data_IF_626017473392
#
_entry.id   IF_626017473392
#
_cell.length_a   1.000
_cell.length_b   1.000
_cell.length_c   1.000
_cell.angle_alpha   90.00
_cell.angle_beta   90.00
_cell.angle_gamma   90.00
#
_symmetry.space_group_name_H-M   'P 1'
#
loop_
_entity.id
_entity.type
_entity.pdbx_description
1 polymer ?
#
# COMPACT_ATOMS: atom_id res chain seq x y z
N UNK A 1 -26.47 -37.18 -1.21
CA UNK A 1 -27.06 -36.66 -1.69
C UNK A 1 -27.64 -35.34 -1.65
N UNK A 2 -27.51 -33.91 -1.80
CA UNK A 2 -28.29 -32.89 -1.37
C UNK A 2 -29.79 -32.80 -2.31
N UNK A 3 -31.10 -32.44 -1.64
CA UNK A 3 -31.83 -32.43 -2.58
C UNK A 3 -32.04 -30.97 -3.14
N UNK A 4 -32.12 -31.47 -4.74
CA UNK A 4 -32.35 -30.34 -5.65
C UNK A 4 -33.64 -29.51 -4.91
N UNK A 5 -33.81 -28.74 -4.46
CA UNK A 5 -35.29 -27.57 -4.26
C UNK A 5 -36.26 -27.79 -5.15
N UNK A 6 -37.33 -27.52 -5.04
CA UNK A 6 -38.24 -27.81 -6.03
C UNK A 6 -38.61 -26.42 -6.79
N UNK A 7 -37.70 -25.57 -6.85
CA UNK A 7 -38.15 -24.45 -7.40
C UNK A 7 -37.31 -24.35 -8.73
N UNK A 8 -37.95 -23.52 -10.13
CA UNK A 8 -37.21 -23.82 -11.25
C UNK A 8 -35.77 -23.31 -11.62
N UNK A 9 -35.43 -22.81 -12.53
CA UNK A 9 -34.26 -23.16 -12.53
C UNK A 9 -33.27 -21.47 -11.99
N UNK A 10 -34.51 -20.70 -12.02
CA UNK A 10 -33.44 -19.63 -11.02
C UNK A 10 -33.48 -19.62 -9.90
N UNK A 11 -33.61 -20.32 -8.61
CA UNK A 11 -33.71 -21.22 -7.39
C UNK A 11 -32.64 -21.77 -7.71
N UNK A 12 -32.37 -23.03 -8.80
CA UNK A 12 -31.16 -23.71 -8.87
C UNK A 12 -29.73 -23.03 -9.24
N UNK A 13 -30.14 -22.05 -9.86
CA UNK A 13 -29.10 -20.74 -9.80
C UNK A 13 -28.58 -20.12 -8.80
N UNK A 14 -29.48 -19.82 -8.02
CA UNK A 14 -29.49 -19.22 -7.03
C UNK A 14 -28.66 -19.39 -5.79
N UNK A 15 -29.02 -20.54 -6.01
CA UNK A 15 -28.32 -22.11 -4.79
C UNK A 15 -26.52 -22.59 -5.42
N UNK A 16 -26.20 -22.67 -6.61
CA UNK A 16 -25.48 -22.77 -6.95
C UNK A 16 -24.21 -21.19 -6.89
N UNK A 17 -24.33 -20.33 -7.44
CA UNK A 17 -23.66 -18.96 -7.32
C UNK A 17 -23.53 -19.15 -5.67
N UNK A 18 -24.81 -19.08 -4.83
CA UNK A 18 -24.30 -19.04 -3.22
C UNK A 18 -22.81 -20.45 -2.81
N UNK A 19 -23.32 -21.34 -3.32
CA UNK A 19 -22.09 -22.61 -2.96
C UNK A 19 -20.85 -22.29 -3.51
N UNK A 20 -20.75 -22.11 -4.54
CA UNK A 20 -19.69 -21.62 -5.60
C UNK A 20 -18.99 -20.64 -4.68
N UNK A 21 -19.52 -19.27 -4.15
CA UNK A 21 -19.08 -18.11 -3.51
C UNK A 21 -18.99 -17.07 -4.85
N UNK A 22 -19.98 -17.19 -5.42
CA UNK A 22 -19.86 -16.29 -6.77
C UNK A 22 -21.07 -15.08 -6.88
N UNK A 23 -21.42 -14.18 -5.77
CA UNK A 23 -22.37 -13.35 -5.44
C UNK A 23 -22.78 -12.20 -6.77
N UNK A 24 -21.65 -11.99 -7.62
CA UNK A 24 -21.83 -11.59 -8.69
C UNK A 24 -22.78 -12.01 -10.32
N UNK A 25 -22.59 -13.42 -10.53
CA UNK A 25 -23.02 -14.21 -10.86
C UNK A 25 -24.57 -14.29 -10.78
N UNK A 26 -24.70 -14.33 -9.82
CA UNK A 26 -26.05 -14.33 -8.97
C UNK A 26 -27.06 -13.22 -9.11
N UNK A 27 -26.22 -11.98 -8.97
CA UNK A 27 -26.81 -10.76 -9.40
C UNK A 27 -27.12 -10.63 -10.63
N UNK A 28 -26.60 -10.83 -11.40
CA UNK A 28 -26.41 -10.53 -13.15
C UNK A 28 -26.54 -11.52 -14.40
N UNK A 29 -26.74 -12.72 -13.66
CA UNK A 29 -26.86 -13.79 -14.93
C UNK A 29 -28.07 -13.62 -15.93
N UNK A 30 -28.92 -12.78 -14.87
CA UNK A 30 -30.62 -13.28 -15.59
C UNK A 30 -30.62 -11.61 -16.76
N UNK A 31 -30.13 -10.79 -16.38
CA UNK A 31 -29.99 -9.27 -16.98
C UNK A 31 -29.12 -9.79 -18.20
N UNK A 32 -27.92 -10.53 -18.28
CA UNK A 32 -26.83 -11.03 -19.23
C UNK A 32 -27.47 -12.11 -20.23
N UNK A 33 -28.57 -12.74 -19.82
CA UNK A 33 -29.09 -13.45 -20.55
C UNK A 33 -30.13 -13.16 -21.34
N UNK A 34 -30.89 -12.30 -20.99
CA UNK A 34 -31.90 -11.16 -21.55
C UNK A 34 -31.13 -10.92 -22.99
N UNK A 35 -29.87 -10.10 -22.24
CA UNK A 35 -29.28 -9.14 -23.61
C UNK A 35 -28.58 -10.18 -24.29
N UNK A 36 -27.67 -11.18 -23.90
CA UNK A 36 -27.63 -12.48 -24.58
C UNK A 36 -28.53 -12.87 -26.20
N UNK A 37 -29.84 -13.22 -25.30
CA UNK A 37 -30.68 -13.33 -26.57
C UNK A 37 -31.11 -12.28 -27.33
N UNK A 38 -30.99 -11.41 -27.00
CA UNK A 38 -31.34 -9.98 -27.86
C UNK A 38 -30.39 -9.67 -28.95
N UNK A 39 -28.91 -9.40 -28.62
CA UNK A 39 -27.36 -9.60 -29.27
C UNK A 39 -27.32 -11.20 -30.39
N UNK A 40 -27.92 -11.82 -29.79
CA UNK A 40 -27.75 -13.52 -30.55
C UNK A 40 -26.43 -13.95 -30.16
N UNK A 41 -26.14 -14.00 -29.07
CA UNK A 41 -24.42 -14.08 -28.66
C UNK A 41 -25.39 -16.01 -28.57
N UNK A 42 -23.71 -16.31 -28.69
CA UNK A 42 -23.49 -18.07 -28.15
C UNK A 42 -23.47 -17.97 -27.12
N UNK A 43 -23.56 -19.73 -26.47
CA UNK A 43 -23.67 -19.76 -25.33
C UNK A 43 -22.35 -20.02 -24.56
N UNK A 44 -21.22 -19.78 -25.13
CA UNK A 44 -19.88 -19.31 -25.14
C UNK A 44 -19.37 -18.01 -24.54
N UNK A 45 -20.25 -17.25 -25.38
CA UNK A 45 -20.24 -15.79 -25.21
C UNK A 45 -20.59 -15.43 -23.48
N UNK A 46 -21.86 -16.22 -24.02
CA UNK A 46 -23.02 -15.49 -22.69
C UNK A 46 -21.63 -16.30 -21.88
N UNK A 47 -21.36 -17.58 -21.85
CA UNK A 47 -20.66 -17.70 -20.39
C UNK A 47 -19.78 -17.11 -19.73
N UNK A 48 -18.59 -16.68 -21.03
CA UNK A 48 -17.40 -15.66 -20.96
C UNK A 48 -17.81 -14.51 -20.09
N UNK A 49 -19.15 -13.66 -20.45
CA UNK A 49 -19.58 -12.47 -20.20
C UNK A 49 -19.65 -12.24 -18.85
N UNK A 50 -20.58 -13.80 -18.68
CA UNK A 50 -21.00 -13.80 -16.99
C UNK A 50 -19.54 -13.97 -16.21
N UNK A 51 -18.77 -14.99 -16.48
CA UNK A 51 -17.31 -14.85 -15.73
C UNK A 51 -16.35 -13.72 -15.79
N UNK A 52 -16.57 -12.79 -17.12
CA UNK A 52 -15.64 -11.44 -16.95
C UNK A 52 -15.69 -10.50 -16.18
N UNK A 53 -17.52 -10.78 -16.11
CA UNK A 53 -18.66 -9.62 -14.73
C UNK A 53 -17.55 -10.17 -13.01
N UNK A 54 -17.81 -11.34 -12.91
CA UNK A 54 -17.78 -11.90 -11.84
C UNK A 54 -15.77 -11.66 -11.46
N UNK A 55 -15.00 -11.47 -12.46
CA UNK A 55 -13.84 -11.39 -12.12
C UNK A 55 -13.22 -10.34 -11.74
N UNK A 56 -13.82 -9.23 -12.72
CA UNK A 56 -14.00 -7.50 -12.41
C UNK A 56 -14.23 -7.56 -11.27
N UNK A 57 -15.77 -7.88 -10.97
CA UNK A 57 -15.81 -7.32 -9.37
C UNK A 57 -15.09 -7.81 -8.26
N UNK A 58 -14.82 -9.22 -8.50
CA UNK A 58 -13.98 -9.78 -7.20
C UNK A 58 -12.25 -9.38 -7.02
N UNK A 59 -12.02 -8.75 -8.19
CA UNK A 59 -10.97 -8.20 -8.56
C UNK A 59 -10.46 -6.70 -7.97
N UNK A 60 -11.74 -6.08 -8.23
CA UNK A 60 -12.18 -4.27 -7.53
C UNK A 60 -12.24 -4.65 -6.15
N UNK A 61 -13.11 -5.73 -6.15
CA UNK A 61 -13.64 -5.72 -4.51
C UNK A 61 -12.29 -5.90 -3.31
N UNK A 62 -11.54 -7.30 -3.68
CA UNK A 62 -9.94 -7.31 -3.87
C UNK A 62 -8.86 -6.34 -3.15
N UNK A 63 -8.80 -5.49 -4.51
CA UNK A 63 -8.31 -3.99 -4.56
C UNK A 63 -8.98 -3.06 -3.10
N UNK A 64 -10.07 -3.19 -3.17
CA UNK A 64 -11.27 -2.11 -1.81
C UNK A 64 -10.66 -2.70 -0.63
N UNK A 65 -10.59 -4.14 -0.89
CA UNK A 65 -10.29 -4.52 1.15
C UNK A 65 -9.11 -4.72 1.11
N UNK A 66 -7.79 -4.67 0.31
CA UNK A 66 -6.41 -4.28 0.29
C UNK A 66 -5.68 -2.90 1.11
N UNK A 67 -6.49 -2.37 -0.12
CA UNK A 67 -6.46 -1.10 0.35
C UNK A 67 -6.95 -0.47 1.69
N UNK A 68 -8.01 -0.74 2.34
CA UNK A 68 -8.83 -0.80 3.48
C UNK A 68 -8.36 -1.27 4.58
N UNK A 69 -7.62 -2.56 4.93
CA UNK A 69 -6.47 -3.14 5.26
C UNK A 69 -5.42 -2.50 5.60
N UNK A 70 -4.82 -2.01 4.38
CA UNK A 70 -3.40 -1.43 4.27
C UNK A 70 -3.61 -0.19 5.74
N UNK A 71 -4.74 0.52 5.97
CA UNK A 71 -3.89 1.09 7.58
C UNK A 71 -3.69 2.72 6.85
N UNK A 72 -3.57 3.13 5.27
CA UNK A 72 -3.31 4.56 5.05
C UNK A 72 -4.32 5.61 6.41
N UNK A 73 -3.36 6.71 6.47
CA UNK A 73 -4.27 7.72 7.10
C UNK A 73 -4.91 8.21 6.42
N UNK A 74 -4.71 8.44 4.83
CA UNK A 74 -5.34 8.65 3.82
C UNK A 74 -5.33 8.04 2.99
N UNK A 75 -6.17 7.63 1.99
CA UNK A 75 -6.31 7.71 0.29
C UNK A 75 -5.85 8.71 -0.40
N UNK A 76 -4.35 8.46 -1.23
CA UNK A 76 -3.74 9.47 -1.68
C UNK A 76 -3.26 8.66 -3.33
N UNK A 77 -3.04 9.22 -4.43
CA UNK A 77 -2.99 8.88 -5.47
C UNK A 77 -1.85 9.57 -6.22
N UNK A 78 -1.28 8.93 -7.04
CA UNK A 78 0.46 9.59 -7.97
C UNK A 78 -0.42 10.85 -8.45
N UNK A 79 -1.33 10.63 -9.45
CA UNK A 79 -2.40 11.10 -9.83
C UNK A 79 -2.71 13.26 -9.40
N UNK A 80 -2.92 12.56 -7.75
CA UNK A 80 -3.12 13.92 -7.74
C UNK A 80 -1.95 14.43 -7.03
N UNK A 81 -0.87 14.06 -7.37
CA UNK A 81 0.25 14.67 -6.73
C UNK A 81 1.05 15.60 -8.03
N UNK A 82 1.15 16.56 -7.66
CA UNK A 82 1.27 17.76 -8.41
C UNK A 82 3.45 17.34 -8.94
N UNK A 83 3.68 16.97 -9.21
CA UNK A 83 5.32 16.47 -9.96
C UNK A 83 6.09 17.37 -10.30
N UNK A 84 5.17 19.10 -10.82
CA UNK A 84 6.04 19.97 -11.06
C UNK A 84 6.92 20.72 -10.44
N UNK A 85 6.45 20.44 -8.84
CA UNK A 85 6.81 21.36 -7.76
C UNK A 85 8.49 19.95 -7.05
N UNK A 86 8.56 19.12 -7.33
CA UNK A 86 9.66 18.39 -7.36
C UNK A 86 10.71 17.88 -8.48
N UNK A 87 11.29 19.01 -8.81
CA UNK A 87 12.07 19.09 -10.12
C UNK A 87 13.38 17.77 -9.83
N UNK A 88 13.97 17.66 -8.70
CA UNK A 88 14.72 16.70 -8.34
C UNK A 88 13.95 14.74 -8.71
N UNK A 89 12.86 14.61 -8.71
CA UNK A 89 12.25 13.51 -8.66
C UNK A 89 12.48 13.00 -10.22
N UNK A 90 12.92 12.12 -10.61
CA UNK A 90 12.70 11.37 -11.74
C UNK A 90 11.83 10.68 -12.38
N UNK A 91 10.84 11.07 -13.23
CA UNK A 91 9.65 10.37 -13.17
C UNK A 91 9.73 9.26 -13.98
N UNK A 92 10.76 9.02 -14.25
CA UNK A 92 10.76 7.97 -15.21
C UNK A 92 10.76 6.62 -14.44
N UNK A 93 11.80 6.71 -13.01
CA UNK A 93 11.23 5.88 -11.83
C UNK A 93 10.56 6.24 -11.12
N UNK A 94 9.98 7.27 -10.76
CA UNK A 94 8.87 6.93 -10.12
C UNK A 94 7.59 6.31 -10.97
N UNK A 95 7.24 6.45 -12.55
CA UNK A 95 6.76 5.42 -13.16
C UNK A 95 6.84 4.18 -12.99
N UNK A 96 8.18 3.74 -12.86
CA UNK A 96 8.98 2.21 -13.04
C UNK A 96 8.41 1.98 -11.52
N UNK A 97 8.41 2.68 -10.70
CA UNK A 97 7.79 2.27 -9.38
C UNK A 97 6.50 1.99 -9.08
N UNK A 98 5.87 3.11 -10.04
CA UNK A 98 4.19 2.94 -10.10
C UNK A 98 3.81 1.52 -10.44
N UNK A 99 4.58 0.76 -11.25
CA UNK A 99 3.92 -0.39 -11.93
C UNK A 99 3.78 -1.36 -10.40
N UNK A 100 4.54 -1.95 -9.49
CA UNK A 100 4.53 -2.05 -8.35
C UNK A 100 5.67 -3.43 -8.33
N UNK A 101 6.72 -3.53 -9.81
CA UNK A 101 7.58 -4.44 -10.16
C UNK A 101 8.59 -5.08 -8.88
N UNK A 102 8.94 -3.61 -8.12
CA UNK A 102 9.58 -4.01 -7.00
C UNK A 102 9.51 -4.63 -5.97
N UNK A 103 7.80 -5.15 -5.53
CA UNK A 103 7.70 -5.88 -4.56
C UNK A 103 7.48 -6.81 -4.67
N UNK A 104 7.42 -7.81 -5.42
CA UNK A 104 7.31 -9.32 -5.95
C UNK A 104 9.08 -9.86 -6.09
N UNK A 105 9.92 -8.54 -6.39
CA UNK A 105 11.53 -9.01 -6.56
C UNK A 105 11.91 -8.80 -4.77
N UNK A 106 11.07 -8.33 -4.13
CA UNK A 106 12.17 -8.28 -2.67
C UNK A 106 12.58 -6.73 -2.54
N UNK A 107 12.66 -5.97 -3.46
CA UNK A 107 13.45 -3.96 -3.44
C UNK A 107 12.36 -3.26 -2.76
N UNK A 108 13.31 -2.61 -2.16
CA UNK A 108 12.84 -1.25 -0.83
C UNK A 108 13.17 -0.31 -1.68
N UNK A 109 12.08 0.34 -1.21
CA UNK A 109 11.82 1.78 -1.46
C UNK A 109 12.24 3.14 -0.37
N UNK A 110 13.09 3.84 -0.63
CA UNK A 110 13.69 4.43 0.13
C UNK A 110 13.50 6.32 0.08
N UNK A 111 12.26 7.33 0.57
CA UNK A 111 12.18 8.27 0.34
C UNK A 111 13.14 9.18 1.44
N UNK A 112 13.77 10.09 1.20
CA UNK A 112 14.23 10.88 1.55
C UNK A 112 13.87 12.25 1.28
N UNK A 113 14.17 13.61 2.14
CA UNK A 113 14.40 15.07 2.22
C UNK A 113 13.69 15.68 3.26
N UNK A 114 13.62 17.19 3.27
CA UNK A 114 12.48 17.83 4.30
C UNK A 114 11.50 17.22 4.31
N UNK A 115 10.81 18.01 5.46
CA UNK A 115 9.48 17.88 5.31
C UNK A 115 7.99 18.22 4.67
N UNK A 116 7.49 17.97 4.47
CA UNK A 116 6.46 18.84 3.61
C UNK A 116 6.22 18.67 1.97
N UNK A 117 7.58 18.14 1.47
CA UNK A 117 7.73 17.72 0.34
C UNK A 117 6.76 16.87 -0.58
N UNK A 118 6.29 16.11 0.19
CA UNK A 118 5.44 15.03 -0.49
C UNK A 118 5.72 13.29 -0.43
N UNK A 119 6.88 13.45 0.42
CA UNK A 119 7.22 11.73 0.70
C UNK A 119 5.97 10.83 1.03
N UNK A 120 5.46 11.13 2.37
CA UNK A 120 4.17 10.32 2.59
C UNK A 120 3.11 10.09 1.83
N UNK A 121 3.03 11.43 0.67
CA UNK A 121 1.62 11.41 -0.27
C UNK A 121 2.42 10.35 -1.37
N UNK A 122 3.61 9.98 -1.84
CA UNK A 122 4.09 9.42 -2.65
C UNK A 122 4.73 7.84 -2.25
N UNK A 123 4.30 7.87 -1.26
CA UNK A 123 4.37 6.25 -0.24
C UNK A 123 3.06 5.69 -0.28
N UNK A 124 2.35 6.37 0.37
CA UNK A 124 0.53 6.24 -0.09
C UNK A 124 0.18 5.70 -1.50
N UNK A 125 0.40 6.71 -2.63
CA UNK A 125 0.45 6.49 -4.19
C UNK A 125 1.26 5.01 -4.61
N UNK A 126 2.65 4.70 -4.01
CA UNK A 126 2.79 3.56 -4.60
C UNK A 126 2.34 2.52 -3.65
N UNK A 127 2.04 2.52 -2.15
CA UNK A 127 1.13 0.96 -1.67
C UNK A 127 -0.56 1.16 -2.36
N UNK A 128 -0.70 2.09 -2.79
CA UNK A 128 -2.24 2.17 -3.31
C UNK A 128 -1.80 1.51 -4.84
N UNK A 129 -0.94 2.06 -5.47
CA UNK A 129 -0.48 1.04 -6.94
C UNK A 129 -0.36 -0.41 -7.10
N UNK A 130 0.37 -0.65 -5.55
CA UNK A 130 0.91 -1.81 -5.50
C UNK A 130 -0.30 -2.91 -4.68
N UNK A 131 -1.37 -2.12 -4.08
CA UNK A 131 -2.95 -2.95 -3.74
C UNK A 131 -3.60 -2.93 -5.26
N UNK A 132 -3.64 -2.09 -6.37
CA UNK A 132 -4.40 -2.26 -7.04
C UNK A 132 -3.50 -3.42 -7.81
N UNK A 133 -2.69 -3.92 -7.76
CA UNK A 133 -1.35 -4.76 -8.43
C UNK A 133 -1.90 -6.16 -7.69
N UNK A 134 -2.38 -6.28 -6.83
CA UNK A 134 -2.53 -7.82 -5.98
C UNK A 134 -2.00 -7.58 -4.45
N UNK A 135 -1.20 -6.40 -4.49
CA UNK A 135 -0.33 -7.25 -3.18
C UNK A 135 -1.09 -6.47 -1.84
N UNK A 136 -0.42 -7.32 -0.75
CA UNK A 136 -0.90 -7.04 0.73
C UNK A 136 -0.12 -5.99 0.89
N UNK A 137 -0.73 -4.82 1.41
CA UNK A 137 0.05 -3.46 1.68
C UNK A 137 -0.44 -2.92 3.39
N UNK A 138 0.57 -2.83 3.91
CA UNK A 138 0.30 -2.34 5.39
C UNK A 138 1.38 -1.04 5.85
N UNK A 139 0.75 -0.25 6.17
CA UNK A 139 1.11 1.68 6.18
C UNK A 139 0.93 1.63 8.13
N UNK A 140 2.08 2.20 8.42
CA UNK A 140 2.23 2.65 9.71
C UNK A 140 3.35 3.74 9.89
N UNK A 141 3.28 4.82 10.83
CA UNK A 141 4.46 5.64 11.22
C UNK A 141 5.49 4.88 11.79
N UNK A 142 7.04 5.16 11.84
CA UNK A 142 7.78 4.30 12.57
C UNK A 142 7.55 4.38 14.11
N UNK A 143 7.14 5.18 14.96
CA UNK A 143 6.53 5.09 15.97
C UNK A 143 5.38 4.23 16.63
N UNK A 144 4.65 3.99 15.47
CA UNK A 144 3.43 3.45 15.81
C UNK A 144 4.18 1.63 15.72
N UNK A 145 5.08 1.53 14.45
CA UNK A 145 6.00 0.18 14.86
C UNK A 145 6.24 -0.42 15.51
N UNK A 146 7.18 0.57 16.23
CA UNK A 146 8.07 0.67 17.60
C UNK A 146 6.94 -0.28 18.69
N UNK A 147 5.86 1.03 18.75
CA UNK A 147 5.07 0.50 19.92
C UNK A 147 3.80 -0.81 19.57
N UNK A 148 3.88 -1.16 18.79
CA UNK A 148 3.26 -2.58 17.94
C UNK A 148 4.54 -3.41 18.45
N UNK A 149 5.66 -3.53 17.93
CA UNK A 149 6.65 -4.17 18.60
C UNK A 149 7.06 -4.55 19.70
N UNK A 150 6.86 -3.66 20.46
CA UNK A 150 7.06 -3.75 22.09
C UNK A 150 6.44 -3.96 22.91
N UNK A 151 5.15 -3.20 22.20
CA UNK A 151 3.63 -4.19 23.48
C UNK A 151 4.12 -5.86 22.83
N UNK A 152 3.96 -6.53 21.53
CA UNK A 152 4.24 -7.96 21.52
C UNK A 152 5.43 -8.57 22.02
N UNK A 153 6.18 -7.70 22.40
CA UNK A 153 7.56 -7.86 22.66
C UNK A 153 7.62 -8.66 24.10
N UNK A 154 7.11 -7.21 24.81
CA UNK A 154 6.39 -7.63 26.12
C UNK A 154 5.23 -8.66 26.57
N UNK A 155 4.85 -9.06 25.59
CA UNK A 155 4.28 -10.04 25.73
C UNK A 155 4.54 -11.53 25.08
N UNK A 156 5.66 -11.20 25.11
CA UNK A 156 6.16 -12.65 24.47
C UNK A 156 5.69 -13.33 23.42
N UNK A 157 5.14 -12.33 22.36
CA UNK A 157 5.03 -12.75 21.24
C UNK A 157 5.26 -12.18 20.00
N UNK A 158 6.64 -11.52 20.12
CA UNK A 158 7.53 -10.56 19.12
C UNK A 158 7.50 -11.52 17.64
N UNK A 159 7.94 -12.38 17.82
CA UNK A 159 8.25 -13.58 16.90
C UNK A 159 6.61 -14.47 15.80
N UNK A 160 5.60 -14.21 16.47
CA UNK A 160 3.93 -14.49 15.95
C UNK A 160 3.66 -13.09 14.99
N UNK A 161 4.43 -12.00 15.91
CA UNK A 161 3.92 -10.62 15.32
C UNK A 161 4.69 -10.23 14.45
N UNK A 162 5.95 -10.75 13.82
CA UNK A 162 6.97 -10.82 12.61
C UNK A 162 5.78 -11.58 11.53
N UNK A 163 5.79 -13.08 11.97
CA UNK A 163 5.68 -14.21 10.92
C UNK A 163 3.75 -13.03 10.70
N UNK A 164 3.37 -12.56 11.38
CA UNK A 164 1.62 -11.90 10.83
C UNK A 164 2.35 -10.65 9.92
N UNK A 165 3.25 -9.68 9.89
CA UNK A 165 3.68 -8.79 9.44
C UNK A 165 4.24 -9.04 7.92
N UNK A 166 4.83 -10.14 7.83
CA UNK A 166 5.39 -11.16 6.96
C UNK A 166 4.57 -11.53 5.49
N UNK A 167 3.38 -11.68 6.20
CA UNK A 167 2.56 -11.95 5.28
C UNK A 167 1.43 -10.91 3.91
N UNK A 168 2.46 -9.37 4.23
CA UNK A 168 2.61 -8.33 4.24
C UNK A 168 3.09 -8.20 2.85
N UNK A 169 2.74 -8.36 1.37
CA UNK A 169 4.09 -8.17 0.95
C UNK A 169 4.96 -6.85 0.31
N UNK A 170 3.72 -5.89 1.07
CA UNK A 170 4.62 -4.11 1.14
C UNK A 170 4.47 -3.56 2.40
N UNK A 171 5.43 -3.72 3.03
CA UNK A 171 5.09 -2.57 4.62
C UNK A 171 5.84 -1.23 4.23
N UNK A 172 4.97 -0.25 4.50
CA UNK A 172 5.64 1.23 4.37
C UNK A 172 5.42 1.76 5.87
N UNK A 173 6.59 2.39 6.63
CA UNK A 173 7.02 2.51 7.60
C UNK A 173 7.38 4.02 7.37
N UNK A 174 7.02 5.11 7.63
CA UNK A 174 6.69 6.20 7.74
C UNK A 174 6.96 7.20 8.83
N UNK A 175 8.23 8.86 8.52
CA UNK A 175 8.50 9.34 9.45
C UNK A 175 9.39 9.01 10.17
N UNK A 176 10.32 7.72 9.42
CA UNK A 176 12.00 7.46 10.18
C UNK A 176 12.84 8.28 10.41
N UNK A 177 13.26 9.02 11.94
CA UNK A 177 14.08 9.85 12.25
C UNK A 177 12.88 11.01 13.20
N UNK A 178 12.18 11.16 13.32
CA UNK A 178 11.16 12.25 13.62
C UNK A 178 11.87 12.56 15.12
N UNK A 179 12.17 11.04 16.26
CA UNK A 179 12.27 10.75 17.01
C UNK A 179 13.38 9.99 17.11
N UNK A 180 14.06 10.20 18.22
CA UNK A 180 15.41 9.08 18.63
C UNK A 180 14.66 8.02 18.99
N UNK A 181 14.88 6.77 18.93
CA UNK A 181 14.79 5.50 19.81
C UNK A 181 15.73 5.45 20.68
N UNK A 182 15.13 4.56 21.52
CA UNK A 182 15.86 3.92 22.61
C UNK A 182 16.92 2.72 22.32
N UNK A 183 17.10 1.89 22.87
CA UNK A 183 18.17 0.97 22.17
C UNK A 183 17.70 -0.37 21.88
N UNK A 184 16.13 -0.35 23.02
CA UNK A 184 15.13 -1.69 23.07
C UNK A 184 14.28 -1.40 21.60
N UNK A 185 13.70 -0.13 21.26
CA UNK A 185 13.19 -0.20 20.20
C UNK A 185 13.92 -0.07 19.25
N UNK A 186 15.28 0.56 19.01
CA UNK A 186 16.31 0.21 17.94
C UNK A 186 16.46 -1.53 17.69
N UNK A 187 16.70 -1.81 18.65
CA UNK A 187 16.57 -3.33 18.47
C UNK A 187 15.43 -4.21 18.01
N UNK A 188 13.76 -3.88 18.20
CA UNK A 188 13.26 -4.19 17.60
C UNK A 188 12.55 -3.95 16.37
N UNK A 189 13.05 -2.39 15.69
CA UNK A 189 12.99 -2.28 14.79
C UNK A 189 14.16 -2.70 13.74
N UNK A 190 15.33 -2.72 13.76
CA UNK A 190 16.27 -4.25 12.97
C UNK A 190 15.70 -5.35 12.98
N UNK A 191 15.13 -5.90 13.92
CA UNK A 191 14.51 -7.13 14.06
C UNK A 191 12.91 -7.41 13.02
N UNK A 192 12.63 -6.28 12.69
CA UNK A 192 11.85 -6.12 11.53
C UNK A 192 12.25 -5.93 10.24
N UNK A 193 13.50 -5.30 10.29
CA UNK A 193 13.81 -4.98 8.82
C UNK A 193 14.89 -6.19 8.60
N UNK A 194 15.32 -6.89 9.79
CA UNK A 194 15.84 -8.29 9.42
C UNK A 194 15.40 -9.42 8.45
N UNK A 195 13.94 -9.15 9.13
CA UNK A 195 12.84 -10.55 9.20
C UNK A 195 12.16 -10.22 7.69
N UNK A 196 12.23 -9.17 7.12
CA UNK A 196 12.01 -8.60 5.81
C UNK A 196 13.07 -8.54 4.66
N UNK A 197 14.29 -8.75 5.00
CA UNK A 197 15.15 -8.42 4.37
C UNK A 197 15.46 -9.79 3.18
N UNK A 198 15.64 -9.43 1.92
CA UNK A 198 15.37 -10.37 0.20
C UNK A 198 13.85 -11.11 0.74
N UNK A 199 13.21 -11.15 1.53
CA UNK A 199 11.58 -11.40 1.10
C UNK A 199 10.41 -10.94 1.40
N UNK A 200 10.74 -10.10 1.53
CA UNK A 200 9.60 -9.00 0.94
C UNK A 200 9.84 -7.59 1.12
N UNK A 201 9.19 -6.50 0.58
CA UNK A 201 9.54 -5.45 0.22
C UNK A 201 9.31 -3.99 1.21
N UNK A 202 9.97 -3.26 1.37
CA UNK A 202 9.73 -2.59 2.60
C UNK A 202 10.13 -0.45 2.31
N UNK A 203 8.91 0.08 2.19
CA UNK A 203 9.38 1.35 1.50
C UNK A 203 9.57 2.14 3.11
N UNK A 204 10.72 3.39 3.27
CA UNK A 204 10.67 4.22 4.15
C UNK A 204 10.52 5.63 3.80
N UNK A 205 9.73 6.30 4.31
CA UNK A 205 10.28 7.96 4.55
C UNK A 205 10.83 8.62 5.58
N UNK A 206 11.81 9.56 5.11
CA UNK A 206 12.30 9.53 6.55
C UNK A 206 12.95 11.39 5.96
N UNK A 207 12.81 12.68 6.81
CA UNK A 207 13.49 13.51 7.14
C UNK A 207 14.93 13.61 7.00
N UNK A 208 15.86 12.86 7.19
CA UNK A 208 16.91 12.65 7.71
C UNK A 208 17.94 11.96 6.84
N UNK A 209 18.92 12.45 6.02
CA UNK A 209 20.13 11.79 5.54
C UNK A 209 20.54 10.22 6.15
N UNK A 210 20.82 9.05 5.71
CA UNK A 210 21.13 8.03 6.09
C UNK A 210 22.79 8.56 6.93
N UNK A 211 23.38 9.14 6.81
CA UNK A 211 24.30 9.27 7.92
C UNK A 211 23.99 10.09 9.39
N UNK A 212 22.77 10.98 9.41
CA UNK A 212 22.30 10.82 10.83
C UNK A 212 21.02 9.85 11.35
N UNK A 213 21.30 9.05 10.64
CA UNK A 213 20.27 7.85 11.56
C UNK A 213 20.97 7.06 12.84
N UNK A 214 22.27 7.19 12.83
CA UNK A 214 23.10 7.00 13.97
C UNK A 214 22.17 8.14 15.48
N UNK A 215 22.28 9.34 14.77
CA UNK A 215 21.44 10.00 16.29
C UNK A 215 19.73 9.52 16.28
N UNK A 216 19.40 8.30 15.65
CA UNK A 216 18.00 7.92 15.77
C UNK A 216 17.50 6.89 16.52
N UNK A 217 18.73 6.22 15.99
CA UNK A 217 19.19 4.75 16.89
C UNK A 217 19.74 4.55 17.80
N UNK A 218 19.80 5.37 18.12
CA UNK A 218 21.22 5.56 19.64
C UNK A 218 22.25 4.79 19.63
N UNK A 219 22.57 4.23 18.14
CA UNK A 219 24.08 3.39 18.28
C UNK A 219 24.27 3.64 16.49
N UNK A 220 25.42 3.75 16.14
CA UNK A 220 26.12 4.13 14.94
C UNK A 220 26.11 2.77 14.45
N UNK A 221 27.27 1.89 14.93
CA UNK A 221 26.95 0.22 14.54
C UNK A 221 25.90 -0.32 14.35
N UNK A 222 24.43 -0.18 15.34
CA UNK A 222 23.17 -0.71 14.69
C UNK A 222 22.12 0.06 13.29
N UNK A 223 22.66 1.48 13.29
CA UNK A 223 22.44 1.87 12.39
C UNK A 223 22.89 1.63 10.99
N UNK A 224 24.11 1.61 11.09
CA UNK A 224 24.79 0.71 9.49
C UNK A 224 24.56 -0.22 9.31
N UNK A 225 24.17 -1.23 10.28
CA UNK A 225 23.85 -2.59 10.02
C UNK A 225 22.26 -2.69 9.44
N UNK A 226 21.35 -1.73 9.92
CA UNK A 226 19.89 -1.81 9.09
C UNK A 226 19.70 -0.57 7.97
N UNK A 227 20.65 0.42 7.88
CA UNK A 227 20.72 0.77 6.24
C UNK A 227 21.74 -0.38 5.81
N UNK A 228 22.45 -0.96 5.80
CA UNK A 228 23.18 -1.61 4.83
C UNK A 228 21.81 -2.92 4.23
N UNK A 229 21.31 -3.38 4.95
CA UNK A 229 20.11 -4.55 4.66
C UNK A 229 18.98 -3.49 4.19
N UNK A 230 18.67 -2.41 4.66
CA UNK A 230 17.40 -1.57 3.64
C UNK A 230 18.02 -1.50 2.52
N UNK A 231 18.89 -0.56 2.24
CA UNK A 231 19.38 0.06 1.07
C UNK A 231 20.20 -1.37 0.06
N UNK A 232 20.91 -2.63 0.07
CA UNK A 232 21.47 -3.14 -0.72
C UNK A 232 20.57 -3.57 -1.52
N UNK A 233 18.95 -4.14 -1.73
CA UNK A 233 18.46 -4.05 -2.80
C UNK A 233 17.48 -2.56 -2.69
N UNK A 234 17.54 -1.42 -3.84
CA UNK A 234 16.34 -0.64 -2.64
C UNK A 234 16.66 0.31 -4.03
N UNK A 235 15.75 1.13 -4.52
CA UNK A 235 15.71 2.63 -5.18
C UNK A 235 15.35 3.76 -4.18
N UNK A 236 16.95 4.36 -4.02
CA UNK A 236 16.51 5.51 -3.14
C UNK A 236 16.49 6.96 -3.80
N UNK A 237 15.12 7.52 -3.23
CA UNK A 237 14.37 8.63 -4.06
C UNK A 237 15.16 10.20 -2.90
N UNK A 238 16.27 10.88 -2.90
CA UNK A 238 16.53 12.19 -2.79
C UNK A 238 15.56 13.05 -3.24
N UNK A 239 14.59 13.57 -2.46
CA UNK A 239 13.64 14.43 -3.06
C UNK A 239 13.78 15.84 -2.31
N UNK A 240 14.50 17.15 -3.02
CA UNK A 240 14.58 18.48 -2.93
C UNK A 240 13.21 19.09 -3.37
N UNK A 241 13.12 20.12 -2.39
CA UNK A 241 12.25 21.62 -2.91
C UNK A 241 11.45 22.26 -1.95
N UNK A 242 10.73 23.12 -2.30
CA UNK A 242 9.84 23.63 -1.09
C UNK A 242 8.63 23.23 -0.36
N UNK A 243 8.39 23.40 0.66
CA UNK A 243 7.22 22.69 1.77
C UNK A 243 5.99 23.10 1.25
N UNK A 244 5.30 21.99 0.31
CA UNK A 244 3.70 22.39 -0.04
C UNK A 244 3.04 23.08 1.05
N UNK A 245 3.05 22.51 2.63
CA UNK A 245 1.99 22.72 3.55
C UNK A 245 2.24 23.91 3.57
N UNK A 246 3.47 24.21 3.85
CA UNK A 246 4.09 26.49 3.65
C UNK A 246 3.46 26.77 2.84
N UNK A 247 3.86 26.54 1.29
CA UNK A 247 3.21 27.13 0.34
C UNK A 247 1.42 27.19 0.24
N UNK A 248 0.32 25.97 0.41
CA UNK A 248 -0.69 25.82 0.42
C UNK A 248 -0.81 27.05 1.34
N UNK A 249 -0.60 27.36 2.44
CA UNK A 249 -0.23 28.34 3.94
C UNK A 249 -0.52 30.08 3.20
N UNK A 250 0.74 30.02 2.49
CA UNK A 250 0.91 31.07 1.96
C UNK A 250 -0.10 31.52 0.87
N UNK A 251 -0.50 30.74 -0.17
CA UNK A 251 -1.67 30.90 -0.99
C UNK A 251 -2.73 31.16 -0.11
N UNK A 252 -3.39 30.74 0.71
CA UNK A 252 -4.48 30.89 1.50
C UNK A 252 -4.63 32.35 2.15
N UNK A 253 -3.38 32.87 2.72
CA UNK A 253 -2.69 34.26 3.23
C UNK A 253 -2.78 35.41 2.01
N UNK A 254 -2.51 34.52 1.10
CA UNK A 254 -2.26 35.77 -0.18
C UNK A 254 -3.83 36.11 -0.68
N UNK A 255 -4.60 35.03 -0.77
CA UNK A 255 -5.76 35.28 -1.25
C UNK A 255 -6.64 36.06 -0.54
N UNK A 256 -6.77 35.92 0.85
CA UNK A 256 -7.67 37.16 1.75
C UNK A 256 -7.16 38.14 1.91
N UNK A 257 -6.05 38.22 1.55
CA UNK A 257 -5.49 39.93 1.43
C UNK A 257 -5.71 40.43 0.08
N UNK A 258 -6.32 39.78 -1.15
CA UNK A 258 -6.99 40.21 -2.11
C UNK A 258 -8.42 40.79 -2.06
N UNK A 259 -8.84 39.64 -1.69
CA UNK A 259 -10.36 39.78 -1.26
C UNK A 259 -10.77 40.64 0.12
N UNK A 260 -10.11 41.67 0.96
CA UNK A 260 -10.25 42.49 1.79
C UNK A 260 -9.80 44.29 1.29
N UNK A 261 -9.93 44.33 -0.01
CA UNK A 261 -9.83 45.43 -1.14
C UNK A 261 -10.80 45.67 -2.17
#
# INVERSE_FOLDING_TARGET
MASVPADGLPAQLAYLTRVLKTPTIGRCWEPLADQARDENWSHEEYLAAILQRQVADRESAGTIMRIRTAHFPQVKTLEDFNLDHLPSLRRDVLAHLATGMFVPKAENVVLLGPPGIGKTHIAIGLGVKAAHAGYSVLFDTASNWIARLSTAHHANRLEAELKKIRRYKLIIIDEVGYIPFDQDAANLFFQLIASRYEIGSIMVTSNLPFGRWGETFSDDVVAAAMIDRLVHHAEVLTLTGDSYRTRTRRELLGKSRTNSN
#
